data_IF_055043068367
#
_entry.id   IF_055043068367
#
_cell.length_a   1.000
_cell.length_b   1.000
_cell.length_c   1.000
_cell.angle_alpha   90.00
_cell.angle_beta   90.00
_cell.angle_gamma   90.00
#
_symmetry.space_group_name_H-M   'P 1'
#
loop_
_entity.id
_entity.type
_entity.pdbx_description
1 polymer ?
#
# COMPACT_ATOMS: atom_id res chain seq x y z
N UNK A 1 12.26 19.94 -26.19
CA UNK A 1 11.88 18.75 -26.28
C UNK A 1 11.34 18.40 -24.87
N UNK A 2 9.85 18.17 -24.82
CA UNK A 2 9.46 17.90 -23.45
C UNK A 2 10.07 16.52 -22.45
N UNK A 3 11.09 16.55 -21.89
CA UNK A 3 11.21 15.16 -20.55
C UNK A 3 9.87 14.92 -20.30
N UNK A 4 10.02 13.43 -21.30
CA UNK A 4 9.05 12.72 -20.88
C UNK A 4 9.15 12.11 -19.11
N UNK A 5 8.05 12.80 -18.24
CA UNK A 5 7.92 12.34 -17.02
C UNK A 5 8.26 10.92 -17.41
N UNK A 6 9.48 10.65 -16.06
CA UNK A 6 9.39 8.98 -16.14
C UNK A 6 8.08 8.05 -15.16
N UNK A 7 7.58 7.27 -15.62
CA UNK A 7 6.50 7.12 -15.05
C UNK A 7 6.65 6.34 -13.71
N UNK A 8 5.75 6.66 -12.88
CA UNK A 8 5.91 5.91 -11.63
C UNK A 8 6.07 4.64 -11.65
N UNK A 9 7.08 4.28 -10.84
CA UNK A 9 7.46 2.56 -11.46
C UNK A 9 6.02 1.91 -10.33
N UNK A 10 5.28 2.80 -9.66
CA UNK A 10 4.23 2.02 -8.52
C UNK A 10 3.22 1.36 -9.62
N UNK A 11 3.05 2.52 -10.17
CA UNK A 11 1.33 2.85 -11.08
C UNK A 11 1.59 1.62 -12.21
N UNK A 12 2.73 1.61 -12.93
CA UNK A 12 3.35 0.48 -13.57
C UNK A 12 2.67 -1.40 -13.50
N UNK A 13 3.67 -0.73 -11.95
CA UNK A 13 3.45 -2.53 -11.61
C UNK A 13 2.07 -2.89 -10.81
N UNK A 14 1.41 -1.85 -10.36
CA UNK A 14 -0.05 -1.55 -9.78
C UNK A 14 -1.04 -2.62 -11.04
N UNK A 15 -1.33 -1.89 -11.94
CA UNK A 15 -1.66 -2.47 -13.15
C UNK A 15 -1.28 -3.54 -13.98
N UNK A 16 -0.04 -4.24 -13.76
CA UNK A 16 0.34 -5.67 -14.09
C UNK A 16 -0.53 -6.55 -13.20
N UNK A 17 -0.46 -6.41 -11.98
CA UNK A 17 -0.87 -6.67 -10.70
C UNK A 17 -2.09 -6.91 -10.97
N UNK A 18 -3.15 -5.99 -11.34
CA UNK A 18 -4.15 -6.18 -10.90
C UNK A 18 -5.17 -6.94 -12.01
N UNK A 19 -4.29 -6.80 -13.74
CA UNK A 19 -4.38 -7.51 -14.10
C UNK A 19 -4.64 -9.07 -14.08
N UNK A 20 -3.14 -9.58 -13.45
CA UNK A 20 -2.55 -10.73 -12.62
C UNK A 20 -3.69 -11.38 -11.89
N UNK A 21 -3.53 -11.09 -11.11
CA UNK A 21 -4.57 -11.37 -9.63
C UNK A 21 -6.10 -11.29 -10.14
N UNK A 22 -6.53 -10.69 -11.05
CA UNK A 22 -8.00 -10.30 -11.07
C UNK A 22 -8.37 -9.19 -10.13
N UNK A 23 -7.63 -8.57 -9.65
CA UNK A 23 -8.04 -7.39 -8.63
C UNK A 23 -8.72 -6.05 -9.26
N UNK A 24 -9.75 -5.39 -8.86
CA UNK A 24 -10.21 -4.23 -9.85
C UNK A 24 -8.43 -2.83 -9.27
N UNK A 25 -8.80 -2.66 -10.58
CA UNK A 25 -6.90 -1.68 -10.70
C UNK A 25 -7.10 -0.50 -9.86
N UNK A 26 -8.24 0.05 -9.90
CA UNK A 26 -8.56 1.22 -8.64
C UNK A 26 -8.45 1.07 -7.14
N UNK A 27 -8.98 -0.38 -6.66
CA UNK A 27 -8.82 -0.68 -5.35
C UNK A 27 -7.30 -0.78 -5.15
N UNK A 28 -6.29 -1.55 -5.83
CA UNK A 28 -5.06 -1.80 -5.55
C UNK A 28 -4.06 -0.06 -5.63
N UNK A 29 -4.54 0.74 -6.78
CA UNK A 29 -4.42 1.67 -7.10
C UNK A 29 -4.69 2.90 -5.83
N UNK A 30 -6.17 2.28 -5.36
CA UNK A 30 -6.12 3.52 -3.66
C UNK A 30 -5.78 3.26 -2.50
N UNK A 31 -6.06 1.95 -2.43
CA UNK A 31 -4.85 1.10 -1.68
C UNK A 31 -3.25 1.92 -1.21
N UNK A 32 -2.53 1.66 -2.59
CA UNK A 32 -1.12 2.39 -2.70
C UNK A 32 -1.50 3.31 -2.26
N UNK A 33 -2.02 4.49 -2.84
CA UNK A 33 -2.27 6.02 -2.33
C UNK A 33 -2.51 6.22 -1.06
N UNK A 34 -3.07 5.35 -0.40
CA UNK A 34 -3.79 5.51 0.89
C UNK A 34 -2.40 5.04 2.11
N UNK A 35 -1.62 3.91 1.98
CA UNK A 35 -0.31 3.68 2.08
C UNK A 35 0.98 4.59 2.17
N UNK A 36 0.77 5.24 0.72
CA UNK A 36 2.34 5.79 0.26
C UNK A 36 2.07 7.02 -0.45
N UNK A 37 0.45 7.27 -0.46
CA UNK A 37 0.32 8.55 -1.10
C UNK A 37 1.04 9.98 -0.79
N UNK A 38 2.04 10.41 -1.49
CA UNK A 38 2.61 11.99 -1.13
C UNK A 38 2.03 12.64 -1.84
N UNK A 39 1.58 13.95 -2.26
CA UNK A 39 0.96 14.90 -3.20
C UNK A 39 0.35 13.96 -4.53
N UNK A 40 -0.49 13.39 -3.55
CA UNK A 40 -1.60 12.56 -4.85
C UNK A 40 -0.67 11.55 -5.71
N UNK A 41 0.74 11.02 -5.13
CA UNK A 41 1.49 10.24 -5.87
C UNK A 41 1.98 9.17 -5.36
N UNK A 42 2.34 8.01 -5.71
CA UNK A 42 2.61 6.62 -4.98
C UNK A 42 4.29 6.81 -4.98
N UNK A 43 5.13 6.26 -3.95
CA UNK A 43 6.15 6.47 -3.24
C UNK A 43 7.11 5.50 -3.28
N UNK A 44 7.70 4.70 -4.36
CA UNK A 44 8.36 3.41 -4.26
C UNK A 44 9.62 3.48 -3.30
N UNK A 45 10.09 4.31 -2.53
CA UNK A 45 10.89 4.65 -1.78
C UNK A 45 10.63 5.11 -0.39
N UNK A 46 9.11 4.96 0.12
CA UNK A 46 8.47 5.39 1.31
C UNK A 46 8.77 4.06 2.10
N UNK A 47 8.92 4.71 3.87
CA UNK A 47 8.82 4.00 4.58
C UNK A 47 8.01 4.36 5.64
N UNK A 48 7.68 4.04 6.48
CA UNK A 48 7.16 4.22 7.98
C UNK A 48 7.91 3.84 8.86
N UNK A 49 8.39 4.29 9.73
CA UNK A 49 9.38 3.51 10.75
C UNK A 49 8.64 4.32 12.03
N UNK A 50 8.35 3.16 12.85
CA UNK A 50 7.81 3.49 14.30
C UNK A 50 6.42 4.31 14.06
N UNK A 51 5.59 4.41 13.11
CA UNK A 51 4.60 5.06 12.84
C UNK A 51 4.86 6.56 12.11
N UNK A 52 5.77 6.81 11.84
CA UNK A 52 6.32 7.71 11.53
C UNK A 52 6.53 8.14 9.87
N UNK A 53 5.94 8.54 8.68
CA UNK A 53 6.53 8.38 7.11
C UNK A 53 7.57 9.24 6.85
N UNK A 54 8.62 8.46 6.23
CA UNK A 54 9.51 9.18 5.76
C UNK A 54 9.73 8.55 4.09
N UNK A 55 9.93 9.39 3.49
CA UNK A 55 10.53 9.34 1.89
C UNK A 55 11.61 9.66 1.48
N UNK A 56 12.16 8.75 1.02
CA UNK A 56 13.69 8.56 0.89
C UNK A 56 14.04 9.02 -0.39
N UNK A 57 15.07 9.34 -0.96
CA UNK A 57 15.60 10.16 -2.42
C UNK A 57 15.66 8.54 -3.68
N UNK A 58 16.28 7.75 -2.58
CA UNK A 58 16.86 6.42 -3.20
C UNK A 58 16.57 5.40 -2.41
N UNK A 59 16.75 4.06 -3.27
CA UNK A 59 16.47 2.84 -2.75
C UNK A 59 17.62 2.27 -1.45
N UNK A 60 18.78 3.15 -2.08
CA UNK A 60 19.63 2.75 -0.96
C UNK A 60 19.66 3.90 -0.35
N UNK A 61 19.25 4.77 0.32
CA UNK A 61 18.43 5.69 1.08
C UNK A 61 17.55 4.90 1.75
N UNK A 62 16.85 4.58 1.40
CA UNK A 62 15.88 3.88 2.37
C UNK A 62 15.85 2.24 2.44
N UNK A 63 16.72 1.58 2.19
CA UNK A 63 17.69 0.22 2.75
C UNK A 63 18.54 0.71 4.26
N UNK A 64 19.65 2.28 4.21
CA UNK A 64 20.12 2.21 4.94
C UNK A 64 18.87 2.71 6.43
N UNK A 65 18.18 3.49 6.05
CA UNK A 65 16.99 3.95 6.72
C UNK A 65 16.47 2.80 7.63
N UNK A 66 16.25 2.09 7.32
CA UNK A 66 15.34 1.04 7.53
C UNK A 66 16.41 -0.81 8.39
N UNK A 67 17.47 -0.30 7.98
CA UNK A 67 18.30 -0.74 8.96
C UNK A 67 19.02 -0.48 10.14
N UNK A 68 19.24 1.47 9.92
CA UNK A 68 19.41 1.95 10.98
C UNK A 68 18.18 2.11 12.13
N UNK A 69 16.94 1.60 11.58
CA UNK A 69 15.81 1.50 12.22
C UNK A 69 15.88 0.15 12.92
N UNK A 70 16.77 -0.82 12.53
CA UNK A 70 16.80 -2.27 13.28
C UNK A 70 18.25 -1.93 14.52
N UNK A 71 18.70 -1.17 14.24
CA UNK A 71 19.89 -1.08 14.81
C UNK A 71 19.50 -0.67 15.97
N UNK A 72 18.30 0.62 15.70
CA UNK A 72 17.43 1.73 17.03
C UNK A 72 16.83 0.58 17.96
N UNK A 73 16.34 -0.38 17.37
CA UNK A 73 15.69 -1.76 18.05
C UNK A 73 13.85 -1.45 17.60
N UNK A 74 13.88 -0.63 16.27
CA UNK A 74 12.22 0.04 16.21
C UNK A 74 11.52 -1.52 15.27
N UNK A 75 10.37 -1.85 15.63
CA UNK A 75 10.05 -3.11 15.31
C UNK A 75 9.30 -3.15 13.93
N UNK A 76 8.47 -1.94 14.07
CA UNK A 76 7.72 -1.76 12.82
C UNK A 76 8.13 -1.09 12.26
N UNK A 77 8.61 -1.67 10.81
CA UNK A 77 8.97 -0.79 9.92
C UNK A 77 8.56 -1.31 8.21
N UNK A 78 7.50 -0.31 7.70
CA UNK A 78 6.71 -0.49 6.30
C UNK A 78 7.51 -0.40 4.94
N UNK A 79 7.72 -0.91 4.35
CA UNK A 79 8.46 -0.48 2.97
C UNK A 79 7.92 -0.47 1.70
N UNK A 80 8.34 0.19 0.70
CA UNK A 80 7.91 0.38 -0.70
C UNK A 80 6.70 1.35 -0.98
N UNK A 81 6.01 0.44 -2.32
CA UNK A 81 4.77 1.28 -2.59
C UNK A 81 3.64 1.04 -1.59
N UNK A 82 3.66 -0.25 -1.24
CA UNK A 82 2.23 -0.51 -0.63
C UNK A 82 2.51 -1.26 0.51
N UNK A 83 3.71 -0.71 1.24
CA UNK A 83 3.89 -0.96 2.88
C UNK A 83 3.84 -1.96 3.27
N UNK A 84 4.71 -2.40 3.40
CA UNK A 84 4.63 -4.39 3.42
C UNK A 84 5.28 -3.89 4.44
N UNK A 85 4.98 -4.15 5.94
CA UNK A 85 5.54 -4.48 7.24
C UNK A 85 6.57 -5.57 6.86
N UNK A 86 7.61 -5.31 7.27
CA UNK A 86 9.01 -6.04 7.33
C UNK A 86 8.76 -7.05 8.83
N UNK A 87 8.67 -6.41 9.96
CA UNK A 87 8.41 -7.95 10.84
C UNK A 87 7.25 -9.05 10.31
N UNK A 88 5.81 -9.00 9.93
CA UNK A 88 5.51 -9.76 9.11
C UNK A 88 5.61 -10.86 8.36
N UNK A 89 6.28 -9.70 7.58
CA UNK A 89 6.46 -10.49 5.73
C UNK A 89 7.66 -10.63 4.99
N UNK A 90 8.73 -9.80 5.98
CA UNK A 90 9.90 -10.19 5.54
C UNK A 90 10.41 -10.67 5.52
N UNK A 91 10.30 -12.82 5.94
CA UNK A 91 10.67 -13.57 5.76
C UNK A 91 9.95 -14.15 3.64
N UNK A 92 9.30 -13.23 3.49
CA UNK A 92 8.81 -13.51 2.41
C UNK A 92 9.80 -13.04 1.40
N UNK A 93 10.61 -12.44 1.55
CA UNK A 93 11.69 -11.59 0.65
C UNK A 93 13.05 -11.98 0.70
N UNK A 94 13.71 -12.00 -0.25
CA UNK A 94 15.29 -12.30 -0.17
C UNK A 94 16.36 -11.22 0.61
N UNK A 95 15.72 -10.24 0.54
CA UNK A 95 16.64 -9.05 1.02
C UNK A 95 15.69 -7.25 1.19
N UNK A 96 15.99 -6.44 1.80
CA UNK A 96 15.47 -5.49 2.26
C UNK A 96 14.96 -4.25 0.30
N UNK A 97 16.16 -4.78 -0.03
CA UNK A 97 16.00 -4.35 -1.57
C UNK A 97 15.20 -4.88 -2.20
N UNK A 98 14.62 -6.65 -2.27
CA UNK A 98 13.14 -6.78 -3.18
C UNK A 98 12.70 -6.52 -2.43
N UNK A 99 12.09 -5.96 -0.85
CA UNK A 99 11.05 -5.15 -0.38
C UNK A 99 10.70 -4.33 -0.78
N UNK A 100 11.51 -3.38 -1.58
CA UNK A 100 11.56 -2.49 -2.08
C UNK A 100 11.59 -2.45 -3.24
N UNK A 101 11.73 -2.75 -3.95
CA UNK A 101 11.60 -3.75 -5.32
C UNK A 101 10.25 -2.72 -5.76
N UNK A 102 9.59 -2.54 -6.56
CA UNK A 102 8.55 -1.83 -6.89
C UNK A 102 7.84 -3.22 -7.38
N UNK A 103 8.32 -3.98 -8.53
CA UNK A 103 7.41 -5.07 -9.15
C UNK A 103 7.02 -6.28 -7.86
N UNK A 104 8.46 -6.77 -7.29
CA UNK A 104 8.21 -7.36 -5.87
C UNK A 104 7.46 -7.36 -4.93
N UNK A 105 7.30 -6.04 -4.41
CA UNK A 105 6.26 -5.00 -3.56
C UNK A 105 5.09 -5.34 -3.55
N UNK A 106 4.89 -4.51 -4.86
CA UNK A 106 3.20 -4.86 -5.52
C UNK A 106 2.92 -5.97 -6.02
N UNK A 107 3.27 -6.86 -6.68
CA UNK A 107 3.42 -8.53 -6.56
C UNK A 107 2.62 -9.20 -5.53
N UNK A 108 3.55 -8.98 -4.24
CA UNK A 108 3.23 -9.91 -2.99
C UNK A 108 1.93 -9.10 -2.58
N UNK A 109 2.15 -7.79 -2.60
CA UNK A 109 0.66 -6.88 -1.87
C UNK A 109 -0.74 -7.47 -2.18
N UNK A 110 -0.75 -7.73 -3.83
CA UNK A 110 -1.22 -7.72 -4.65
C UNK A 110 -2.04 -9.35 -4.38
N UNK A 111 -1.11 -10.46 -3.99
CA UNK A 111 -1.35 -11.23 -3.62
C UNK A 111 -1.86 -11.84 -2.12
N UNK A 112 -1.76 -11.11 -1.41
CA UNK A 112 -1.90 -10.92 0.16
C UNK A 112 -3.27 -10.43 -0.25
N UNK A 113 -3.78 -9.20 -0.78
CA UNK A 113 -4.94 -8.42 -0.69
C UNK A 113 -5.75 -9.68 -1.68
N UNK A 114 -5.58 -10.08 -2.44
CA UNK A 114 -6.36 -11.26 -3.03
C UNK A 114 -6.62 -12.47 -2.02
N UNK A 115 -5.61 -13.01 -1.23
CA UNK A 115 -5.85 -14.23 -0.32
C UNK A 115 -7.09 -13.50 0.83
N UNK A 116 -7.04 -12.56 1.26
CA UNK A 116 -7.74 -11.90 2.06
C UNK A 116 -9.26 -11.42 1.18
N UNK A 117 -9.32 -11.32 0.39
CA UNK A 117 -10.36 -11.29 -0.66
C UNK A 117 -11.16 -12.66 -0.45
N UNK A 118 -10.38 -13.70 -0.78
CA UNK A 118 -10.53 -15.09 -0.67
C UNK A 118 -11.64 -15.44 -0.01
N UNK A 119 -10.60 -15.34 1.35
CA UNK A 119 -10.98 -15.35 2.60
C UNK A 119 -12.63 -14.81 2.91
N UNK A 120 -12.59 -13.47 2.88
CA UNK A 120 -13.83 -12.89 3.31
C UNK A 120 -14.89 -12.13 2.69
N UNK A 121 -14.62 -12.52 1.34
CA UNK A 121 -15.62 -12.25 0.07
C UNK A 121 -15.79 -10.78 -0.86
N UNK A 122 -15.19 -10.01 0.52
CA UNK A 122 -15.42 -8.60 -0.29
C UNK A 122 -14.29 -7.87 -0.45
N UNK A 123 -14.24 -7.16 -1.18
CA UNK A 123 -13.32 -5.90 -1.65
C UNK A 123 -13.07 -4.40 0.02
N UNK A 124 -14.05 -4.15 0.37
CA UNK A 124 -14.10 -3.50 1.84
C UNK A 124 -13.68 -4.47 2.94
N UNK A 125 -14.15 -5.32 2.71
CA UNK A 125 -13.33 -6.47 3.63
C UNK A 125 -11.46 -7.12 3.74
N UNK A 126 -11.56 -6.97 2.67
CA UNK A 126 -10.03 -7.23 2.54
C UNK A 126 -9.31 -6.18 2.59
N UNK A 127 -9.57 -5.19 1.99
CA UNK A 127 -8.73 -3.68 2.18
C UNK A 127 -8.81 -3.68 3.79
N UNK A 128 -9.83 -3.84 4.79
CA UNK A 128 -9.47 -3.22 5.73
C UNK A 128 -8.45 -4.19 7.07
N UNK A 129 -8.87 -5.39 6.37
CA UNK A 129 -7.83 -6.60 7.15
C UNK A 129 -6.28 -6.59 6.63
N UNK A 130 -6.28 -6.24 5.11
CA UNK A 130 -4.87 -6.00 4.44
C UNK A 130 -4.18 -4.50 5.83
N UNK A 131 -4.67 -3.72 6.42
CA UNK A 131 -3.98 -2.60 7.00
C UNK A 131 -4.07 -2.96 8.60
N UNK A 132 -4.86 -3.33 9.39
CA UNK A 132 -5.52 -3.41 10.65
C UNK A 132 -5.24 -4.64 10.96
N UNK A 133 -5.36 -5.65 10.44
CA UNK A 133 -4.96 -6.90 11.01
C UNK A 133 -7.02 -7.16 11.35
N UNK A 134 -7.34 -8.42 11.65
CA UNK A 134 -8.35 -8.86 12.24
C UNK A 134 -9.32 -8.67 12.89
N UNK A 135 -8.82 -7.91 14.31
CA UNK A 135 -9.77 -7.19 15.22
C UNK A 135 -9.46 -5.95 15.84
N UNK A 136 -9.29 -5.41 14.49
CA UNK A 136 -9.36 -3.65 15.04
C UNK A 136 -10.51 -3.06 14.08
N UNK A 137 -11.73 -3.26 14.28
CA UNK A 137 -12.81 -2.64 14.01
C UNK A 137 -12.83 -0.99 13.49
N UNK A 138 -11.70 0.12 14.52
CA UNK A 138 -12.22 1.20 14.04
C UNK A 138 -11.01 1.99 13.45
N UNK A 139 -9.68 0.99 13.30
CA UNK A 139 -8.21 1.33 12.46
C UNK A 139 -9.33 1.03 10.99
N UNK A 140 -9.70 0.02 11.10
CA UNK A 140 -10.15 -0.68 9.67
C UNK A 140 -11.51 -0.29 8.80
N UNK A 141 -12.01 0.97 9.60
CA UNK A 141 -13.20 1.38 9.66
C UNK A 141 -12.28 2.91 8.90
N UNK A 142 -11.57 3.15 9.35
CA UNK A 142 -10.57 4.85 9.13
C UNK A 142 -10.11 4.54 7.79
N UNK A 143 -9.34 3.12 7.62
CA UNK A 143 -8.68 2.77 6.78
C UNK A 143 -9.72 2.47 5.31
N UNK A 144 -10.56 1.93 5.40
CA UNK A 144 -11.83 1.82 4.26
C UNK A 144 -12.16 3.21 3.54
N UNK A 145 -12.30 4.32 4.59
CA UNK A 145 -12.74 5.34 4.56
C UNK A 145 -11.84 6.20 3.38
N UNK A 146 -10.36 5.90 4.05
CA UNK A 146 -9.58 6.81 3.04
C UNK A 146 -9.19 6.30 2.04
N UNK A 147 -9.52 4.93 1.76
CA UNK A 147 -9.65 3.87 0.69
C UNK A 147 -10.20 4.39 -0.38
N UNK A 148 -11.61 4.26 0.23
CA UNK A 148 -12.66 4.79 -0.95
C UNK A 148 -12.69 6.43 -1.34
N UNK A 149 -12.61 7.45 -0.24
CA UNK A 149 -12.19 9.05 -0.91
C UNK A 149 -10.91 8.64 -2.07
N UNK A 150 -9.72 7.92 -1.84
CA UNK A 150 -8.94 7.72 -2.67
C UNK A 150 -9.66 7.33 -4.20
N UNK A 151 -9.93 6.56 -3.73
CA UNK A 151 -11.07 5.91 -5.41
C UNK A 151 -11.72 6.80 -5.92
N UNK A 152 -12.57 7.70 -4.87
CA UNK A 152 -13.26 9.18 -5.66
C UNK A 152 -12.77 9.93 -6.40
N UNK A 153 -11.62 10.50 -5.53
CA UNK A 153 -10.62 11.31 -5.84
C UNK A 153 -10.01 11.04 -7.12
N UNK A 154 -9.66 9.52 -7.68
CA UNK A 154 -8.88 9.36 -8.69
C UNK A 154 -10.08 8.85 -9.89
N UNK A 155 -11.26 8.99 -9.92
CA UNK A 155 -12.16 8.71 -10.77
C UNK A 155 -12.43 7.05 -10.93
N UNK A 156 -11.87 6.24 -10.16
CA UNK A 156 -11.97 4.90 -10.13
C UNK A 156 -13.87 4.79 -9.49
N UNK A 157 -14.33 5.38 -8.67
CA UNK A 157 -15.24 5.21 -7.96
C UNK A 157 -16.51 6.68 -7.69
N UNK A 158 -17.01 5.79 -6.95
CA UNK A 158 -18.17 7.00 -6.55
C UNK A 158 -18.61 6.85 -4.71
N UNK A 159 -19.09 8.08 -4.31
CA UNK A 159 -19.58 8.17 -2.71
C UNK A 159 -21.29 7.27 -3.17
N UNK A 160 -21.20 6.18 -2.72
CA UNK A 160 -22.56 5.56 -2.57
C UNK A 160 -23.25 6.00 -1.61
N UNK A 161 -24.66 5.91 -1.01
CA UNK A 161 -25.35 6.07 -0.04
C UNK A 161 -24.40 5.14 1.08
N UNK A 162 -24.46 4.10 0.86
CA UNK A 162 -24.29 3.26 1.88
C UNK A 162 -22.74 3.51 2.20
N UNK A 163 -21.59 3.77 1.36
CA UNK A 163 -20.30 4.40 2.06
C UNK A 163 -20.10 5.38 2.88
N UNK A 164 -21.18 6.68 2.21
CA UNK A 164 -21.59 7.60 3.05
C UNK A 164 -21.93 7.49 4.37
N UNK A 165 -23.03 6.55 4.33
CA UNK A 165 -23.67 6.31 5.73
C UNK A 165 -22.61 5.48 7.17
N UNK A 166 -21.57 4.62 6.66
CA UNK A 166 -20.68 3.97 7.13
C UNK A 166 -19.17 4.59 7.60
N UNK A 167 -18.96 5.50 6.72
CA UNK A 167 -17.87 6.76 6.94
C UNK A 167 -18.31 7.81 7.49
N UNK A 168 -19.88 7.96 8.34
CA UNK A 168 -20.51 9.50 8.71
C UNK A 168 -20.36 10.59 7.98
N UNK A 169 -20.75 10.48 6.47
CA UNK A 169 -20.74 11.99 5.83
C UNK A 169 -20.61 11.81 4.39
#
# INVERSE_FOLDING_TARGET
MAKAASANPCEGEILRAAERYKIPAGILYAVGLTETGNKGSLQPNALNIGGKPVFAKSRAEAIQLAEQADRDGVKLVDLGCMQINRRYHGNKFESLSAMLDPAKNVDYAARFLQQLHAQHMTWSMAVARYHAGPDNDPAQKRYVCRVIANLVATGFGQWTPNARQFCGG
#
